data_IF_712883248594
#
_entry.id   IF_712883248594
#
_cell.length_a   1.000
_cell.length_b   1.000
_cell.length_c   1.000
_cell.angle_alpha   90.00
_cell.angle_beta   90.00
_cell.angle_gamma   90.00
#
_symmetry.space_group_name_H-M   'P 1'
#
loop_
_entity.id
_entity.type
_entity.pdbx_description
1 polymer ?
#
# COMPACT_ATOMS: atom_id res chain seq x y z
N UNK A 1 -34.07 4.29 1.33
CA UNK A 1 -32.68 4.21 1.57
C UNK A 1 -31.69 4.30 -0.03
N UNK A 2 -30.37 4.31 0.42
CA UNK A 2 -29.44 4.46 -0.83
C UNK A 2 -29.21 2.65 -1.56
N UNK A 3 -29.37 2.66 -2.57
CA UNK A 3 -28.44 1.39 -3.02
C UNK A 3 -27.22 1.53 -3.36
N UNK A 4 -26.34 0.39 -3.40
CA UNK A 4 -24.75 0.69 -3.25
C UNK A 4 -24.47 -0.58 -4.46
N UNK A 5 -23.60 0.38 -5.58
CA UNK A 5 -22.78 -0.61 -6.06
C UNK A 5 -21.49 -0.35 -6.06
N UNK A 6 -20.97 -1.81 -6.28
CA UNK A 6 -19.72 -2.10 -5.98
C UNK A 6 -19.25 -2.65 -7.13
N UNK A 7 -17.89 -1.52 -7.74
CA UNK A 7 -16.98 -2.07 -8.74
C UNK A 7 -15.67 -2.72 -8.38
N UNK A 8 -14.62 -3.33 -8.82
CA UNK A 8 -13.28 -3.33 -8.58
C UNK A 8 -12.68 -3.52 -9.61
N UNK A 9 -11.70 -2.52 -9.89
CA UNK A 9 -10.65 -2.32 -11.05
C UNK A 9 -9.31 -3.22 -10.89
N UNK A 10 -9.31 -4.24 -10.05
CA UNK A 10 -8.71 -4.84 -10.48
C UNK A 10 -6.76 -4.43 -10.46
N UNK A 11 -6.76 -3.24 -9.93
CA UNK A 11 -5.80 -2.45 -10.06
C UNK A 11 -5.07 -1.86 -11.35
N UNK A 12 -6.18 -2.00 -12.61
CA UNK A 12 -5.89 -1.17 -13.83
C UNK A 12 -6.83 -0.10 -13.79
N UNK A 13 -5.85 1.13 -14.47
CA UNK A 13 -6.56 1.92 -14.70
C UNK A 13 -7.64 2.12 -15.87
N UNK A 14 -7.93 1.47 -16.92
CA UNK A 14 -8.69 1.02 -18.01
C UNK A 14 -9.66 0.45 -17.30
N UNK A 15 -9.82 -0.87 -16.82
CA UNK A 15 -10.99 -1.29 -15.95
C UNK A 15 -11.82 -0.27 -14.95
N UNK A 16 -11.01 0.81 -14.74
CA UNK A 16 -11.58 1.67 -13.61
C UNK A 16 -11.89 2.69 -14.33
N UNK A 17 -11.91 2.75 -15.73
CA UNK A 17 -12.30 3.99 -16.49
C UNK A 17 -13.68 3.20 -16.84
N UNK A 18 -13.78 2.24 -17.44
CA UNK A 18 -14.94 1.64 -17.53
C UNK A 18 -15.89 1.46 -16.57
N UNK A 19 -15.42 1.08 -15.49
CA UNK A 19 -16.03 1.20 -14.04
C UNK A 19 -17.06 2.41 -13.87
N UNK A 20 -16.78 3.64 -14.16
CA UNK A 20 -17.01 4.94 -13.68
C UNK A 20 -17.85 5.24 -15.07
N UNK A 21 -17.76 5.25 -16.41
CA UNK A 21 -18.89 5.28 -17.62
C UNK A 21 -20.13 4.14 -16.85
N UNK A 22 -19.94 2.98 -16.59
CA UNK A 22 -21.29 2.24 -15.95
C UNK A 22 -21.63 2.58 -15.30
N UNK A 23 -21.01 3.31 -13.55
CA UNK A 23 -21.61 4.12 -12.72
C UNK A 23 -22.47 5.37 -13.00
N UNK A 24 -21.98 6.17 -14.24
CA UNK A 24 -22.04 7.36 -14.77
C UNK A 24 -24.03 7.19 -15.36
N UNK A 25 -23.49 5.75 -16.06
CA UNK A 25 -24.82 5.20 -16.77
C UNK A 25 -25.89 4.65 -15.83
N UNK A 26 -25.20 4.24 -14.80
CA UNK A 26 -26.84 3.83 -14.12
C UNK A 26 -27.02 5.16 -13.20
N UNK A 27 -26.30 6.53 -13.31
CA UNK A 27 -27.25 8.04 -12.39
C UNK A 27 -27.31 7.70 -11.38
N UNK A 28 -25.83 7.12 -10.88
CA UNK A 28 -25.37 7.26 -9.62
C UNK A 28 -25.52 8.49 -9.03
N UNK A 29 -26.25 8.71 -8.04
CA UNK A 29 -25.60 9.91 -6.79
C UNK A 29 -24.59 10.61 -6.41
N UNK A 30 -23.53 9.72 -6.35
CA UNK A 30 -21.97 9.94 -6.56
C UNK A 30 -21.02 9.15 -6.25
N UNK A 31 -19.95 8.75 -6.53
CA UNK A 31 -18.95 8.02 -6.36
C UNK A 31 -17.96 7.85 -4.65
N UNK A 32 -17.84 6.82 -4.53
CA UNK A 32 -16.28 6.62 -3.55
C UNK A 32 -15.30 6.11 -4.16
N UNK A 33 -14.26 6.56 -4.37
CA UNK A 33 -13.07 6.03 -5.58
C UNK A 33 -11.26 6.03 -4.29
N UNK A 34 -11.55 4.62 -4.87
CA UNK A 34 -9.78 4.48 -4.37
C UNK A 34 -8.65 4.26 -5.30
N UNK A 35 -8.24 5.66 -6.14
CA UNK A 35 -7.50 4.86 -7.43
C UNK A 35 -6.64 3.89 -7.75
N UNK A 36 -6.23 3.49 -8.64
CA UNK A 36 -5.68 2.36 -8.89
C UNK A 36 -3.93 2.50 -9.28
N UNK A 37 -3.11 1.58 -9.34
CA UNK A 37 -1.88 1.79 -9.09
C UNK A 37 -1.03 2.21 -10.41
N UNK A 38 -1.58 1.85 -11.40
CA UNK A 38 -1.28 2.15 -12.50
C UNK A 38 -1.29 3.72 -12.97
N UNK A 39 -1.68 4.66 -12.27
CA UNK A 39 -2.31 5.95 -13.08
C UNK A 39 -3.50 6.39 -12.37
N UNK A 40 -3.81 7.82 -12.87
CA UNK A 40 -5.05 8.26 -12.21
C UNK A 40 -5.73 8.90 -13.62
N UNK A 41 -7.22 8.72 -14.03
CA UNK A 41 -8.13 9.08 -14.64
C UNK A 41 -8.29 10.66 -14.18
N UNK A 42 -7.91 11.42 -14.73
CA UNK A 42 -7.90 12.58 -14.00
C UNK A 42 -9.19 13.52 -15.21
N UNK A 43 -8.84 13.95 -16.11
CA UNK A 43 -10.46 13.97 -17.25
C UNK A 43 -11.19 13.48 -16.59
N UNK A 44 -11.33 12.23 -16.44
CA UNK A 44 -12.64 11.37 -16.40
C UNK A 44 -13.07 12.21 -14.90
N UNK A 45 -12.85 12.08 -13.81
CA UNK A 45 -12.97 12.30 -12.81
C UNK A 45 -13.15 13.78 -12.50
N UNK A 46 -12.57 14.30 -13.38
CA UNK A 46 -13.16 16.63 -13.53
C UNK A 46 -14.26 16.00 -14.44
N UNK A 47 -14.91 15.12 -15.61
CA UNK A 47 -15.58 15.20 -16.34
C UNK A 47 -17.12 14.44 -15.62
N UNK A 48 -17.22 13.71 -14.38
CA UNK A 48 -18.07 13.42 -13.54
C UNK A 48 -18.52 14.49 -12.63
N UNK A 49 -17.34 15.48 -12.13
CA UNK A 49 -17.90 16.00 -11.26
C UNK A 49 -18.88 17.47 -11.90
N UNK A 50 -18.39 17.57 -12.90
CA UNK A 50 -18.78 18.83 -13.85
C UNK A 50 -20.36 18.25 -14.16
N UNK A 51 -20.34 17.01 -14.51
CA UNK A 51 -21.62 16.69 -14.84
C UNK A 51 -22.67 16.64 -13.44
N UNK A 52 -22.30 17.01 -12.55
CA UNK A 52 -22.73 16.62 -10.98
C UNK A 52 -23.22 15.28 -10.60
N UNK A 53 -21.99 14.77 -10.76
CA UNK A 53 -21.75 13.11 -9.81
C UNK A 53 -20.38 13.46 -9.08
N UNK A 54 -20.70 13.75 -8.10
CA UNK A 54 -19.82 14.13 -6.98
C UNK A 54 -18.66 13.11 -6.58
N UNK A 55 -17.31 13.32 -6.36
CA UNK A 55 -16.51 11.95 -6.13
C UNK A 55 -15.71 12.45 -4.54
N UNK A 56 -15.56 11.23 -3.90
CA UNK A 56 -14.94 11.39 -2.56
C UNK A 56 -13.95 10.38 -2.82
N UNK A 57 -12.49 10.79 -2.52
CA UNK A 57 -11.44 9.52 -2.65
C UNK A 57 -11.40 9.23 -1.42
N UNK A 58 -10.83 7.36 -1.19
CA UNK A 58 -10.36 7.04 -0.30
C UNK A 58 -9.37 6.15 -0.33
N UNK A 59 -8.40 6.38 0.91
CA UNK A 59 -7.04 5.55 1.03
C UNK A 59 -6.63 6.04 -0.09
N UNK A 60 -6.25 6.27 -1.15
CA UNK A 60 -5.36 6.77 -2.28
C UNK A 60 -6.05 7.50 -2.94
N UNK A 61 -5.43 8.72 -3.72
CA UNK A 61 -6.65 10.36 -3.91
C UNK A 61 -6.02 10.73 -5.16
N UNK A 62 -6.39 11.10 -6.41
CA UNK A 62 -5.90 11.94 -6.98
C UNK A 62 -5.37 13.61 -6.30
N UNK A 63 -4.57 13.87 -6.64
CA UNK A 63 -4.18 15.26 -6.01
C UNK A 63 -4.38 16.59 -6.72
N UNK A 64 -4.70 16.03 -8.47
CA UNK A 64 -5.14 16.55 -9.61
C UNK A 64 -6.41 17.22 -9.94
N UNK A 65 -7.28 16.50 -9.03
CA UNK A 65 -8.93 17.11 -8.62
C UNK A 65 -8.93 17.36 -7.49
N UNK A 66 -9.90 18.71 -7.46
CA UNK A 66 -10.24 19.20 -6.11
C UNK A 66 -11.85 18.20 -5.91
N UNK A 67 -11.36 17.32 -5.18
CA UNK A 67 -12.23 16.38 -4.68
C UNK A 67 -12.29 16.20 -2.96
N UNK A 68 -13.06 15.90 -2.12
CA UNK A 68 -12.85 15.37 -0.86
C UNK A 68 -12.11 14.07 -0.79
N UNK A 69 -11.61 14.60 0.38
CA UNK A 69 -10.53 13.02 0.64
C UNK A 69 -10.40 12.56 2.27
N UNK A 70 -10.91 11.00 2.16
CA UNK A 70 -10.73 10.59 3.10
C UNK A 70 -9.43 9.39 3.60
N UNK A 71 -8.03 9.97 3.92
CA UNK A 71 -6.95 9.46 3.77
C UNK A 71 -6.35 8.97 5.33
N UNK A 72 -5.91 7.83 5.45
CA UNK A 72 -4.82 7.58 6.64
C UNK A 72 -3.50 8.69 6.82
N UNK A 73 -2.92 9.06 7.66
CA UNK A 73 -1.53 9.52 7.43
C UNK A 73 -0.59 8.46 7.06
N UNK A 74 -0.60 8.31 6.09
CA UNK A 74 0.43 6.88 5.89
C UNK A 74 1.73 7.03 6.63
N UNK A 75 2.40 8.09 6.51
CA UNK A 75 3.68 8.08 7.53
C UNK A 75 3.77 8.00 9.12
N UNK A 76 2.93 8.75 9.32
CA UNK A 76 2.83 8.07 10.77
C UNK A 76 2.34 6.80 11.21
N UNK A 77 1.38 5.93 10.64
CA UNK A 77 1.35 5.06 10.36
C UNK A 77 2.51 3.86 10.59
N UNK A 78 3.17 4.10 8.90
CA UNK A 78 4.17 3.38 8.70
C UNK A 78 5.41 3.36 10.15
N UNK A 79 6.00 5.10 10.66
CA UNK A 79 6.66 5.04 11.69
C UNK A 79 6.02 4.52 13.23
N UNK A 80 4.93 4.22 13.58
CA UNK A 80 4.32 4.07 14.67
C UNK A 80 4.62 2.08 14.00
N UNK A 81 4.25 1.87 13.21
CA UNK A 81 4.33 0.21 13.07
C UNK A 81 5.82 -0.55 13.17
N UNK A 82 7.27 0.40 12.63
CA UNK A 82 8.08 -0.09 12.71
C UNK A 82 8.87 0.48 13.98
N UNK A 83 8.33 1.73 14.81
CA UNK A 83 8.01 1.89 15.93
C UNK A 83 8.10 0.99 16.86
N UNK A 84 7.00 0.25 16.77
CA UNK A 84 6.69 -1.02 17.50
C UNK A 84 7.21 -1.56 17.59
N UNK A 85 7.76 -2.80 16.23
CA UNK A 85 8.64 -3.47 16.01
C UNK A 85 10.05 -3.46 17.02
N UNK A 86 10.86 -2.03 16.72
CA UNK A 86 11.54 -1.52 17.33
C UNK A 86 11.40 -1.85 18.83
N UNK A 87 10.53 -1.30 19.48
CA UNK A 87 10.69 -1.57 21.08
C UNK A 87 9.98 -2.84 21.63
N UNK A 88 9.82 -4.07 20.31
CA UNK A 88 9.45 -5.35 20.99
C UNK A 88 10.63 -5.74 20.84
N UNK A 89 12.17 -5.12 20.43
CA UNK A 89 13.03 -5.85 20.75
C UNK A 89 13.77 -6.08 19.29
N UNK A 90 13.12 -5.98 18.26
CA UNK A 90 13.81 -5.72 16.77
C UNK A 90 14.61 -5.06 15.95
N UNK A 91 15.54 -5.28 15.63
CA UNK A 91 16.68 -4.47 15.29
C UNK A 91 16.98 -4.45 13.81
N UNK A 92 17.10 -5.81 12.94
CA UNK A 92 17.23 -6.03 11.29
C UNK A 92 16.22 -5.87 10.87
N UNK A 93 15.38 -4.89 10.55
CA UNK A 93 13.91 -4.79 10.29
C UNK A 93 14.29 -4.76 8.71
N UNK A 94 13.34 -5.05 7.77
CA UNK A 94 13.29 -5.08 6.02
C UNK A 94 12.22 -4.60 5.81
N UNK A 95 11.99 -3.87 4.86
CA UNK A 95 10.80 -3.11 4.31
C UNK A 95 10.23 -3.83 3.12
N UNK A 96 9.24 -4.56 3.02
CA UNK A 96 8.76 -5.10 1.68
C UNK A 96 7.67 -3.67 1.27
N UNK A 97 8.16 -3.08 0.33
CA UNK A 97 8.01 -1.87 -0.44
C UNK A 97 7.05 -1.90 -1.31
N UNK A 98 6.15 -1.44 -1.36
CA UNK A 98 4.88 -1.16 -2.86
C UNK A 98 5.51 -0.72 -4.01
N UNK A 99 4.71 -0.30 -4.86
CA UNK A 99 4.76 0.53 -6.31
C UNK A 99 5.14 1.94 -6.04
N UNK A 100 6.46 2.18 -6.70
CA UNK A 100 6.71 4.05 -6.76
C UNK A 100 6.12 4.70 -7.34
N UNK A 101 5.03 4.12 -8.14
CA UNK A 101 3.62 5.40 -8.53
C UNK A 101 2.97 5.76 -7.76
N UNK A 102 2.88 4.96 -6.32
CA UNK A 102 1.95 5.44 -5.55
C UNK A 102 2.53 6.14 -4.85
N UNK A 103 1.85 7.26 -3.98
CA UNK A 103 2.56 8.65 -3.37
C UNK A 103 2.56 7.76 -1.97
N UNK A 104 1.43 7.22 -1.66
CA UNK A 104 1.66 6.14 0.03
C UNK A 104 2.86 5.51 -0.44
N UNK A 105 3.61 4.84 -1.31
CA UNK A 105 4.78 4.33 -0.78
C UNK A 105 5.89 5.24 -0.16
N UNK A 106 5.91 6.11 -0.69
CA UNK A 106 7.17 7.05 -0.71
C UNK A 106 6.57 7.77 1.38
N UNK A 107 5.34 7.72 1.72
CA UNK A 107 5.29 8.42 2.99
C UNK A 107 5.53 6.71 4.20
N UNK A 108 5.00 5.25 3.78
CA UNK A 108 5.17 4.74 4.04
C UNK A 108 6.77 4.06 4.66
N UNK A 109 7.59 4.68 2.81
CA UNK A 109 8.81 4.27 3.54
C UNK A 109 9.69 5.22 4.15
N UNK A 110 9.27 6.28 4.14
CA UNK A 110 10.09 7.40 4.73
C UNK A 110 9.49 7.46 6.24
N UNK A 111 8.49 6.88 6.44
CA UNK A 111 8.10 6.50 8.03
C UNK A 111 8.90 5.27 8.59
N UNK A 112 8.97 4.60 7.77
CA UNK A 112 10.06 2.79 8.28
C UNK A 112 11.35 3.85 8.14
N UNK A 113 11.79 4.49 7.32
CA UNK A 113 13.30 4.89 7.59
C UNK A 113 13.41 5.82 8.80
N UNK A 114 12.20 6.90 9.07
CA UNK A 114 12.50 7.88 10.06
C UNK A 114 12.70 7.26 11.61
N UNK A 115 11.74 6.19 11.68
CA UNK A 115 11.71 5.04 13.06
C UNK A 115 13.15 4.77 13.48
N UNK A 116 13.54 4.19 11.92
CA UNK A 116 15.22 3.35 11.91
C UNK A 116 16.14 4.41 12.95
N UNK A 117 16.15 5.87 12.12
CA UNK A 117 16.38 6.56 12.39
C UNK A 117 16.67 7.37 14.05
N UNK A 118 15.34 7.34 13.99
CA UNK A 118 15.07 7.59 15.86
C UNK A 118 15.73 7.36 16.63
N UNK A 119 15.84 5.98 16.70
CA UNK A 119 16.07 4.70 17.64
C UNK A 119 17.32 4.34 17.55
N UNK A 120 18.60 4.99 16.34
CA UNK A 120 19.78 4.57 15.98
C UNK A 120 20.17 3.70 15.32
N UNK A 121 19.27 2.93 14.63
CA UNK A 121 19.21 1.38 13.58
C UNK A 121 19.73 1.90 12.46
N UNK A 122 20.61 1.24 11.80
CA UNK A 122 21.29 1.55 10.59
C UNK A 122 20.11 1.42 9.22
N UNK A 123 20.32 2.14 8.33
CA UNK A 123 19.54 2.41 7.34
C UNK A 123 20.17 1.84 5.98
N UNK A 124 19.92 -0.06 6.63
CA UNK A 124 20.09 -0.38 5.26
C UNK A 124 19.50 -0.40 4.15
N UNK A 125 19.64 0.54 3.09
CA UNK A 125 18.59 0.48 1.77
C UNK A 125 18.44 -0.83 1.35
N UNK A 126 19.62 -1.69 1.24
CA UNK A 126 19.64 -2.85 0.73
C UNK A 126 18.51 -4.30 1.42
N UNK A 127 17.93 -3.52 2.59
CA UNK A 127 16.68 -4.27 3.16
C UNK A 127 15.24 -4.17 2.71
N UNK A 128 14.79 -2.39 1.66
CA UNK A 128 14.36 -2.53 1.09
C UNK A 128 14.10 -2.82 -0.57
N UNK A 129 13.01 -3.98 -0.25
CA UNK A 129 12.51 -4.71 -1.62
C UNK A 129 11.47 -4.38 -2.28
N UNK A 130 11.16 -4.28 -3.23
CA UNK A 130 10.06 -3.72 -4.16
C UNK A 130 8.92 -5.42 -3.67
N UNK A 131 7.94 -5.27 -3.27
CA UNK A 131 6.87 -6.59 -3.54
C UNK A 131 5.74 -6.00 -4.00
N UNK A 132 5.41 -5.03 -4.27
CA UNK A 132 4.58 -4.30 -4.86
C UNK A 132 2.87 -4.43 -4.06
N UNK A 133 1.92 -5.19 -4.55
CA UNK A 133 0.54 -4.92 -3.70
C UNK A 133 -0.25 -6.24 -3.79
N UNK A 134 0.61 -7.04 -4.45
CA UNK A 134 0.10 -8.94 -4.81
C UNK A 134 0.58 -9.47 -3.80
N UNK A 135 0.20 -10.93 -3.29
CA UNK A 135 0.54 -11.61 -2.52
C UNK A 135 1.90 -12.42 -3.24
N UNK A 136 2.36 -12.58 -5.09
CA UNK A 136 3.33 -13.13 -5.50
C UNK A 136 4.59 -12.23 -4.92
N UNK A 137 4.30 -10.89 -5.48
CA UNK A 137 5.51 -9.77 -4.93
C UNK A 137 5.78 -9.93 -3.71
N UNK A 138 5.26 -9.56 -2.63
CA UNK A 138 5.14 -10.16 -1.10
C UNK A 138 6.32 -11.69 -0.74
N UNK A 139 5.55 -12.78 -1.44
CA UNK A 139 6.65 -14.43 -1.17
C UNK A 139 7.78 -13.88 -2.08
N UNK A 140 8.04 -13.32 -3.51
CA UNK A 140 9.07 -12.94 -4.15
C UNK A 140 10.04 -12.09 -3.23
N UNK A 141 9.62 -11.12 -2.68
CA UNK A 141 10.63 -9.97 -1.76
C UNK A 141 11.07 -10.53 -0.51
N UNK A 142 10.06 -11.62 -0.08
CA UNK A 142 10.90 -11.96 1.27
C UNK A 142 11.84 -13.35 0.83
N UNK A 143 11.71 -13.87 -0.45
CA UNK A 143 12.74 -14.93 -0.67
C UNK A 143 13.75 -14.08 -1.01
N UNK A 144 13.44 -13.01 -2.06
CA UNK A 144 15.12 -12.03 -2.02
C UNK A 144 15.65 -11.88 -0.63
N UNK A 145 15.02 -11.24 0.23
CA UNK A 145 15.42 -11.09 1.28
C UNK A 145 15.92 -12.04 2.02
N UNK A 146 15.78 -13.26 2.39
CA UNK A 146 16.28 -14.31 3.35
C UNK A 146 17.50 -14.87 2.13
N UNK A 147 17.39 -15.20 0.99
CA UNK A 147 18.74 -15.07 0.02
C UNK A 147 19.72 -14.32 0.08
N UNK A 148 19.67 -13.11 0.73
CA UNK A 148 20.73 -12.08 0.44
C UNK A 148 21.16 -12.52 1.64
N UNK A 149 21.29 -13.34 2.80
CA UNK A 149 22.07 -14.12 4.06
C UNK A 149 22.20 -12.80 5.40
N UNK A 150 21.36 -11.57 4.61
CA UNK A 150 21.38 -10.29 5.88
C UNK A 150 20.49 -11.12 7.09
N UNK A 151 21.18 -10.51 8.12
CA UNK A 151 20.52 -11.04 9.56
C UNK A 151 19.36 -9.96 9.80
N UNK A 152 18.11 -10.74 9.22
CA UNK A 152 16.94 -9.87 9.57
C UNK A 152 15.97 -10.67 10.70
N UNK A 153 15.25 -10.04 11.22
CA UNK A 153 14.91 -10.20 12.24
C UNK A 153 13.16 -9.71 12.38
N UNK A 154 12.92 -8.78 11.75
CA UNK A 154 11.35 -8.23 11.41
C UNK A 154 11.22 -8.11 9.87
N UNK A 155 10.06 -7.81 9.52
CA UNK A 155 9.70 -7.47 8.12
C UNK A 155 8.67 -6.64 8.14
N UNK A 156 8.73 -5.39 7.82
CA UNK A 156 7.51 -4.32 7.40
C UNK A 156 7.05 -4.34 5.99
N UNK A 157 5.63 -5.12 5.98
CA UNK A 157 5.22 -4.86 4.18
C UNK A 157 4.32 -3.77 4.20
N UNK A 158 4.30 -3.47 3.41
CA UNK A 158 3.26 -2.33 2.34
C UNK A 158 2.20 -2.30 3.02
N UNK A 159 1.87 -3.37 2.67
CA UNK A 159 0.22 -4.00 2.69
C UNK A 159 -0.42 -5.48 3.14
N UNK A 160 -1.73 -5.58 3.74
CA UNK A 160 -1.78 -7.44 4.03
C UNK A 160 -1.23 -8.02 2.98
N UNK A 161 -1.40 -8.01 1.51
CA UNK A 161 -1.38 -8.76 0.82
C UNK A 161 0.57 -9.48 0.70
N UNK A 162 1.38 -8.36 0.44
CA UNK A 162 2.34 -8.33 0.77
C UNK A 162 2.87 -8.93 1.72
N UNK A 163 2.39 -9.03 3.46
CA UNK A 163 2.36 -9.40 4.26
C UNK A 163 2.24 -11.00 3.93
N UNK A 164 1.06 -10.90 4.22
CA UNK A 164 0.72 -12.50 3.87
C UNK A 164 1.37 -13.01 2.69
N UNK A 165 1.97 -12.79 1.64
CA UNK A 165 2.47 -13.23 0.49
C UNK A 165 3.97 -13.84 1.75
N UNK A 166 4.36 -12.68 2.23
CA UNK A 166 6.14 -12.69 2.85
C UNK A 166 5.64 -13.42 3.86
N UNK A 167 4.48 -13.97 4.42
CA UNK A 167 4.33 -14.72 5.87
C UNK A 167 4.33 -16.68 5.24
N UNK A 168 3.96 -16.44 3.40
CA UNK A 168 3.52 -17.79 3.48
C UNK A 168 5.18 -18.20 2.95
N UNK A 169 6.06 -17.86 2.28
CA UNK A 169 6.97 -18.11 1.91
C UNK A 169 7.75 -18.06 3.35
N UNK A 170 8.05 -17.62 4.76
CA UNK A 170 8.57 -17.98 5.50
C UNK A 170 8.28 -19.12 6.07
N UNK A 171 7.21 -19.40 6.65
CA UNK A 171 6.68 -20.34 6.67
C UNK A 171 7.04 -22.00 6.02
N UNK A 172 7.00 -21.72 4.46
CA UNK A 172 7.20 -23.19 3.30
C UNK A 172 8.78 -23.28 3.85
N UNK A 173 9.73 -22.18 4.15
CA UNK A 173 11.03 -22.44 4.59
C UNK A 173 11.26 -23.01 6.00
N UNK A 174 10.29 -23.07 6.54
CA UNK A 174 10.24 -23.22 8.18
C UNK A 174 10.89 -22.23 8.93
N UNK A 175 10.55 -20.72 8.56
CA UNK A 175 11.15 -20.08 9.61
C UNK A 175 9.80 -19.57 10.73
N UNK A 176 9.97 -19.41 12.04
CA UNK A 176 8.92 -19.19 12.99
C UNK A 176 8.54 -17.29 12.64
N UNK A 177 7.27 -17.42 13.03
CA UNK A 177 6.68 -16.06 12.66
C UNK A 177 5.52 -15.95 14.49
N UNK A 178 5.69 -15.16 15.45
CA UNK A 178 6.92 -13.36 15.17
C UNK A 178 8.06 -14.59 16.13
N UNK A 179 8.73 -15.18 16.38
CA UNK A 179 9.86 -15.98 16.85
C UNK A 179 11.16 -15.68 16.28
N UNK A 180 11.63 -16.18 15.13
CA UNK A 180 12.43 -16.04 14.33
C UNK A 180 12.43 -14.29 13.24
N UNK A 181 11.29 -14.07 12.80
CA UNK A 181 10.93 -12.99 12.00
C UNK A 181 10.23 -12.30 12.63
N UNK A 182 9.52 -11.50 13.02
CA UNK A 182 8.11 -10.82 13.38
C UNK A 182 7.40 -10.25 12.42
#
# INVERSE_FOLDING_TARGET
GHKLLIMQSKESMETERVNMEFLENCMVDGIILAITQEGENVEQYRGLIERSIPIVFISRASMQVNAPRVMIDNYKMSFAAVEHLILTGRRHIAHISGPVSLNITGDRTKGYLDALAKYGLEEDRSLIVPGGMVLEGGYEAACTLLKSKRNIDAIFAFNDHAAIGAMRYLKEVGVSIPEDIA
#
